data_IF_031876718695
#
_entry.id   IF_031876718695
#
_cell.length_a   1.000
_cell.length_b   1.000
_cell.length_c   1.000
_cell.angle_alpha   90.00
_cell.angle_beta   90.00
_cell.angle_gamma   90.00
#
_symmetry.space_group_name_H-M   'P 1'
#
loop_
_entity.id
_entity.type
_entity.pdbx_description
1 polymer ?
#
# COMPACT_ATOMS: atom_id res chain seq x y z
N UNK A 1 12.72 -3.83 -13.66
CA UNK A 1 12.68 -4.93 -13.90
C UNK A 1 13.33 -5.87 -12.45
N UNK A 2 12.71 -7.16 -12.04
CA UNK A 2 13.29 -7.57 -10.81
C UNK A 2 13.66 -8.69 -11.73
N UNK A 3 14.62 -9.40 -11.31
CA UNK A 3 15.30 -10.61 -12.02
C UNK A 3 15.40 -11.36 -10.86
N UNK A 4 15.14 -13.03 -10.97
CA UNK A 4 15.81 -13.73 -10.35
C UNK A 4 15.76 -15.21 -10.80
N UNK A 5 16.21 -15.79 -9.70
CA UNK A 5 16.20 -17.20 -10.47
C UNK A 5 15.19 -17.60 -10.97
N UNK A 6 15.03 -18.68 -11.46
CA UNK A 6 13.95 -19.28 -13.13
C UNK A 6 13.41 -20.73 -12.14
N UNK A 7 14.56 -21.22 -11.77
CA UNK A 7 14.29 -22.75 -10.59
C UNK A 7 14.08 -22.39 -9.44
N UNK A 8 13.97 -20.87 -8.71
CA UNK A 8 13.56 -21.21 -7.53
C UNK A 8 12.70 -19.64 -7.12
N UNK A 9 11.92 -20.00 -7.17
CA UNK A 9 10.16 -19.16 -6.41
C UNK A 9 10.91 -18.07 -7.55
N UNK A 10 10.89 -17.66 -8.80
CA UNK A 10 11.10 -16.81 -9.50
C UNK A 10 10.09 -15.53 -9.61
N UNK A 11 10.16 -14.03 -9.48
CA UNK A 11 9.94 -13.12 -9.34
C UNK A 11 8.51 -13.11 -10.01
N UNK A 12 7.33 -12.85 -9.90
CA UNK A 12 5.56 -12.78 -10.55
C UNK A 12 5.21 -11.26 -10.53
N UNK A 13 4.53 -10.94 -11.26
CA UNK A 13 3.31 -9.57 -10.96
C UNK A 13 3.02 -10.01 -9.94
N UNK A 14 2.61 -8.46 -9.38
CA UNK A 14 1.74 -8.57 -7.84
C UNK A 14 0.11 -7.69 -8.94
N UNK A 15 -1.01 -8.61 -8.58
CA UNK A 15 -2.03 -7.99 -8.89
C UNK A 15 -2.70 -6.35 -8.21
N UNK A 16 -2.14 -6.90 -6.49
CA UNK A 16 -2.56 -6.39 -5.46
C UNK A 16 -1.55 -6.98 -4.52
N UNK A 17 -1.36 -5.92 -3.36
CA UNK A 17 -0.68 -6.27 -2.39
C UNK A 17 -1.68 -5.49 -1.08
N UNK A 18 -1.45 -5.96 0.05
CA UNK A 18 -1.80 -5.41 1.52
C UNK A 18 -0.66 -5.04 1.90
N UNK A 19 -0.38 -3.51 2.25
CA UNK A 19 0.49 -2.96 2.72
C UNK A 19 0.28 -2.40 4.20
N UNK A 20 1.18 -2.28 5.45
CA UNK A 20 0.64 -1.04 6.14
C UNK A 20 1.27 0.35 5.58
N UNK A 21 0.60 1.01 5.67
CA UNK A 21 0.90 2.46 5.16
C UNK A 21 0.54 3.51 6.80
N UNK A 22 1.64 4.42 6.65
CA UNK A 22 1.99 5.25 7.72
C UNK A 22 1.72 6.29 7.41
N UNK A 23 0.23 7.57 7.44
CA UNK A 23 0.65 8.36 7.03
C UNK A 23 1.24 10.13 7.49
N UNK A 24 2.26 10.21 6.98
CA UNK A 24 2.80 11.48 7.43
C UNK A 24 2.26 12.83 6.84
N UNK A 25 3.21 13.92 6.73
CA UNK A 25 2.69 15.76 6.89
C UNK A 25 2.24 15.48 5.56
N UNK A 26 0.50 15.03 5.73
CA UNK A 26 0.22 15.14 3.83
C UNK A 26 -1.34 16.22 4.51
N UNK A 27 -1.79 17.53 3.62
CA UNK A 27 -2.50 18.28 3.95
C UNK A 27 -3.75 18.28 3.85
N UNK A 28 -4.38 16.91 3.82
CA UNK A 28 -5.83 16.77 3.86
C UNK A 28 -6.00 15.03 4.01
N UNK A 29 -7.30 14.43 4.01
CA UNK A 29 -7.56 13.10 4.46
C UNK A 29 -7.33 12.49 3.15
N UNK A 30 -7.33 11.18 3.07
CA UNK A 30 -7.28 9.94 2.12
C UNK A 30 -8.03 9.26 2.25
N UNK A 31 -8.63 8.72 1.20
CA UNK A 31 -10.25 7.98 0.76
C UNK A 31 -9.70 6.55 -0.03
N UNK A 32 -10.22 5.74 -0.62
CA UNK A 32 -10.36 4.75 -1.11
C UNK A 32 -10.63 5.33 -2.51
N UNK A 33 -9.76 5.30 -3.63
CA UNK A 33 -9.59 5.76 -5.24
C UNK A 33 -8.66 6.10 -5.05
N UNK A 34 -7.78 6.75 -3.93
CA UNK A 34 -6.63 7.73 -4.17
C UNK A 34 -5.10 6.90 -4.71
N UNK A 35 -4.82 7.17 -5.31
CA UNK A 35 -3.75 6.84 -6.43
C UNK A 35 -2.65 7.57 -6.66
N UNK A 36 -1.50 7.44 -5.47
CA UNK A 36 -0.28 7.89 -5.32
C UNK A 36 0.95 7.17 -6.32
N UNK A 37 1.63 7.46 -6.34
CA UNK A 37 3.20 7.41 -6.80
C UNK A 37 3.76 6.25 -6.00
N UNK A 38 3.91 5.18 -6.64
CA UNK A 38 4.75 4.39 -4.88
C UNK A 38 6.38 3.91 -5.78
N UNK A 39 7.03 4.46 -5.05
CA UNK A 39 9.18 4.05 -5.15
C UNK A 39 8.50 2.42 -4.41
N UNK A 40 9.14 1.73 -4.78
CA UNK A 40 9.37 0.10 -4.02
C UNK A 40 10.96 -0.08 -5.23
N UNK A 41 12.08 -0.08 -4.49
CA UNK A 41 12.59 -0.57 -4.99
C UNK A 41 13.66 -0.11 -5.90
N UNK A 42 13.23 -0.09 -7.35
CA UNK A 42 13.83 0.54 -8.80
C UNK A 42 12.38 1.06 -9.12
N UNK A 43 11.08 0.66 -8.85
CA UNK A 43 9.68 0.72 -9.58
C UNK A 43 9.46 2.34 -8.87
N UNK A 44 8.74 3.01 -10.04
CA UNK A 44 8.24 4.33 -9.87
C UNK A 44 6.78 4.45 -10.19
N UNK A 45 5.42 3.77 -10.18
CA UNK A 45 4.42 3.54 -9.97
C UNK A 45 3.06 3.96 -9.32
N UNK A 46 2.47 4.56 -9.76
CA UNK A 46 1.16 4.77 -9.36
C UNK A 46 0.08 3.50 -8.77
N UNK A 47 -0.11 3.53 -7.41
CA UNK A 47 -0.93 2.56 -6.94
C UNK A 47 -2.10 2.96 -6.25
N UNK A 48 -3.05 2.58 -6.67
CA UNK A 48 -4.35 2.99 -5.94
C UNK A 48 -4.87 2.07 -4.81
N UNK A 49 -5.14 3.40 -3.84
CA UNK A 49 -5.88 2.31 -3.00
C UNK A 49 -7.30 1.91 -3.03
N UNK A 50 -7.64 0.77 -3.21
CA UNK A 50 -8.35 0.23 -3.61
C UNK A 50 -9.24 0.02 -2.40
N UNK A 51 -9.31 -0.45 -1.31
CA UNK A 51 -9.30 -0.51 0.17
C UNK A 51 -8.66 -0.15 1.22
N UNK A 52 -8.46 0.63 1.84
CA UNK A 52 -8.51 0.82 3.78
C UNK A 52 -9.27 0.06 4.23
N UNK A 53 -8.35 -1.03 4.53
CA UNK A 53 -8.98 -2.67 5.21
C UNK A 53 -9.20 -2.06 6.83
N UNK A 54 -8.60 -1.52 7.88
CA UNK A 54 -8.18 -1.86 8.55
C UNK A 54 -7.22 -0.30 9.45
N UNK A 55 -7.57 0.37 10.05
CA UNK A 55 -6.77 1.60 10.90
C UNK A 55 -6.18 0.73 12.22
N UNK A 56 -4.87 1.72 12.30
CA UNK A 56 -3.95 0.06 13.29
C UNK A 56 -3.18 1.01 14.00
N UNK A 57 -2.99 1.00 15.38
CA UNK A 57 -1.97 1.63 15.97
C UNK A 57 -0.51 1.77 15.47
N UNK A 58 0.12 2.31 15.56
CA UNK A 58 1.40 2.35 14.79
C UNK A 58 2.20 1.96 15.68
N UNK A 59 2.40 1.70 17.30
CA UNK A 59 3.73 1.46 17.74
C UNK A 59 3.04 -0.13 18.01
N UNK A 60 2.12 -0.88 17.84
CA UNK A 60 1.42 -1.95 18.49
C UNK A 60 0.90 -2.71 17.20
N UNK A 61 0.51 -2.29 16.06
CA UNK A 61 -0.21 -3.25 14.95
C UNK A 61 -1.69 -3.16 15.13
N UNK A 62 -2.02 -2.97 16.43
CA UNK A 62 -3.68 -3.62 16.64
C UNK A 62 -4.31 -2.89 15.77
N UNK A 63 -5.19 -3.05 15.47
CA UNK A 63 -6.35 -2.47 14.63
C UNK A 63 -7.57 -1.63 16.06
N UNK A 64 -7.30 -0.63 15.44
CA UNK A 64 -8.40 0.43 16.19
C UNK A 64 -9.83 0.87 15.49
N UNK A 65 -10.18 0.77 14.20
CA UNK A 65 -11.06 0.79 13.56
C UNK A 65 -10.96 0.00 12.11
N UNK A 66 -11.85 -0.75 11.94
CA UNK A 66 -12.54 -2.10 10.47
C UNK A 66 -12.87 -0.84 9.18
N UNK A 67 -12.59 -1.00 8.58
CA UNK A 67 -12.65 -0.50 7.15
C UNK A 67 -13.38 1.31 7.28
N UNK A 68 -12.19 1.96 7.82
CA UNK A 68 -12.58 3.31 7.83
C UNK A 68 -12.58 4.04 6.49
N UNK A 69 -13.31 5.05 6.24
CA UNK A 69 -13.62 5.94 4.99
C UNK A 69 -12.18 6.66 4.76
N UNK A 70 -11.81 7.04 5.31
CA UNK A 70 -10.83 7.74 5.18
C UNK A 70 -9.74 7.98 6.49
N UNK A 71 -7.98 8.25 5.93
CA UNK A 71 -7.00 8.29 7.31
C UNK A 71 -6.38 9.75 6.89
N UNK A 72 -5.70 10.00 7.57
CA UNK A 72 -4.72 11.42 7.99
C UNK A 72 -3.79 11.50 8.63
N UNK A 73 -2.82 12.68 8.80
CA UNK A 73 -1.65 12.62 8.93
C UNK A 73 -1.84 12.10 10.90
N UNK A 74 -0.86 11.14 10.67
CA UNK A 74 -0.20 10.22 12.01
C UNK A 74 -1.36 9.18 11.86
N UNK A 75 -2.14 8.76 11.04
CA UNK A 75 -2.46 7.45 11.15
C UNK A 75 -1.76 6.28 10.51
N UNK A 76 -1.27 5.03 10.99
CA UNK A 76 -1.25 3.87 10.32
C UNK A 76 -2.81 2.83 9.87
N UNK A 77 -2.47 2.14 8.74
CA UNK A 77 -3.67 1.19 8.15
C UNK A 77 -2.95 0.44 7.47
N UNK A 78 -3.26 -0.63 7.16
CA UNK A 78 -3.26 -1.95 6.60
C UNK A 78 -4.67 -1.53 5.35
N UNK A 79 -3.78 -1.50 4.14
CA UNK A 79 -4.27 -0.84 2.64
C UNK A 79 -4.29 -1.83 1.91
N UNK A 80 -4.85 -2.32 0.70
CA UNK A 80 -5.01 -3.25 0.19
C UNK A 80 -4.73 -2.08 -1.29
N UNK A 81 -3.32 -2.46 -2.10
CA UNK A 81 -2.80 -1.55 -3.09
C UNK A 81 -3.03 -2.38 -4.41
N UNK A 82 -3.78 -1.76 -5.41
CA UNK A 82 -3.34 -2.20 -6.82
C UNK A 82 -2.85 -1.17 -7.57
N UNK A 83 -1.88 -1.88 -8.06
CA UNK A 83 -0.88 -1.36 -9.41
C UNK A 83 -1.44 -0.48 -10.56
N UNK A 84 -1.40 0.47 -10.87
CA UNK A 84 -2.10 1.07 -12.16
C UNK A 84 -1.27 0.52 -13.62
N UNK A 85 0.17 0.08 -13.74
CA UNK A 85 1.10 -0.72 -14.36
C UNK A 85 1.77 -2.52 -13.79
N UNK A 86 2.41 -2.83 -14.77
CA UNK A 86 3.44 -4.33 -14.41
C UNK A 86 3.79 -4.18 -13.05
N UNK A 87 3.88 -4.60 -11.78
CA UNK A 87 4.61 -4.37 -10.86
C UNK A 87 4.54 -5.93 -9.99
N UNK A 88 6.74 -5.63 -9.71
CA UNK A 88 6.87 -7.03 -8.65
C UNK A 88 7.48 -6.26 -7.33
N UNK A 89 6.45 -7.15 -6.67
CA UNK A 89 6.72 -6.29 -5.31
C UNK A 89 7.09 -7.64 -3.88
#
# INVERSE_FOLDING_TARGET
YVAGDAKNNPPKEASDFTAQVIVLNHPGEISNGYSPVLDCHTAHIACKFAAIKEKCDRRTGKTTEVNPKSIKSGDAAMINLVPTKAMCV
#
